data_IF_368293797712
#
_entry.id   IF_368293797712
#
_cell.length_a   1.000
_cell.length_b   1.000
_cell.length_c   1.000
_cell.angle_alpha   90.00
_cell.angle_beta   90.00
_cell.angle_gamma   90.00
#
_symmetry.space_group_name_H-M   'P 1'
#
loop_
_entity.id
_entity.type
_entity.pdbx_description
1 polymer ?
#
# COMPACT_ATOMS: atom_id res chain seq x y z
N UNK A 1 39.54 12.57 4.13
CA UNK A 1 38.98 12.53 4.83
C UNK A 1 38.60 13.25 6.47
N UNK A 2 37.52 14.27 6.37
CA UNK A 2 37.32 14.70 7.78
C UNK A 2 37.07 14.05 8.89
N UNK A 3 38.25 14.09 10.38
CA UNK A 3 37.52 13.41 10.84
C UNK A 3 36.43 13.73 11.96
N UNK A 4 35.14 12.85 11.65
CA UNK A 4 34.28 12.99 12.25
C UNK A 4 33.97 13.55 13.85
N UNK A 5 33.40 14.47 14.36
CA UNK A 5 33.70 14.53 15.81
C UNK A 5 32.82 13.41 16.70
N UNK A 6 33.93 12.94 17.86
CA UNK A 6 32.82 11.99 18.20
C UNK A 6 30.81 12.02 18.57
N UNK A 7 30.60 13.27 18.94
CA UNK A 7 29.19 13.22 18.50
C UNK A 7 28.69 13.13 17.72
N UNK A 8 29.34 13.36 15.93
CA UNK A 8 28.70 12.92 15.06
C UNK A 8 28.85 11.34 14.50
N UNK A 9 30.23 10.60 15.17
CA UNK A 9 30.04 9.14 15.45
C UNK A 9 28.76 8.70 15.77
N UNK A 10 28.53 9.47 17.30
CA UNK A 10 27.36 9.08 17.68
C UNK A 10 25.98 9.19 17.37
N UNK A 11 25.70 10.11 16.85
CA UNK A 11 24.38 10.39 15.95
C UNK A 11 24.10 9.37 14.81
N UNK A 12 25.28 9.27 13.90
CA UNK A 12 25.23 7.81 12.87
C UNK A 12 24.19 6.47 13.68
N UNK A 13 25.87 6.28 14.79
CA UNK A 13 25.72 5.13 15.17
C UNK A 13 23.78 4.93 15.83
N UNK A 14 23.02 5.88 16.28
CA UNK A 14 21.97 6.00 16.48
C UNK A 14 21.19 5.94 15.40
N UNK A 15 21.77 6.74 13.96
CA UNK A 15 20.66 6.51 12.89
C UNK A 15 20.65 5.04 12.48
N UNK A 16 21.84 4.47 12.35
CA UNK A 16 22.20 2.95 12.40
C UNK A 16 21.34 1.32 13.22
N UNK A 17 21.23 2.07 14.25
CA UNK A 17 20.44 1.43 15.33
C UNK A 17 18.98 1.61 15.11
N UNK A 18 18.30 2.93 15.15
CA UNK A 18 16.52 2.95 15.26
C UNK A 18 16.56 3.70 13.80
N UNK A 19 15.80 2.95 13.29
CA UNK A 19 14.82 3.71 11.96
C UNK A 19 14.05 4.83 12.63
N UNK A 20 13.24 4.97 13.36
CA UNK A 20 12.59 5.91 13.96
C UNK A 20 13.12 7.10 14.42
N UNK A 21 14.21 6.94 14.94
CA UNK A 21 15.16 8.27 15.00
C UNK A 21 15.56 8.52 13.94
N UNK A 22 16.38 7.44 13.15
CA UNK A 22 17.08 8.03 11.24
C UNK A 22 15.79 8.70 10.71
N UNK A 23 14.62 8.45 10.63
CA UNK A 23 13.56 9.38 10.15
C UNK A 23 13.11 10.80 10.38
N UNK A 24 13.68 11.74 11.33
CA UNK A 24 13.68 12.59 11.95
C UNK A 24 14.86 13.69 10.79
N UNK A 25 15.45 12.92 10.50
CA UNK A 25 16.49 13.47 9.03
C UNK A 25 16.39 13.40 7.76
N UNK A 26 14.70 12.61 7.03
CA UNK A 26 14.15 12.41 6.15
C UNK A 26 13.17 13.43 5.76
N UNK A 27 12.80 13.91 4.75
CA UNK A 27 12.44 14.95 4.36
C UNK A 27 11.32 14.52 3.01
N UNK A 28 9.64 14.83 3.17
CA UNK A 28 8.98 14.48 2.48
C UNK A 28 8.16 15.59 2.17
N UNK A 29 7.44 15.55 1.16
CA UNK A 29 6.21 16.89 0.65
C UNK A 29 4.42 16.27 1.44
N UNK A 30 4.27 17.34 1.73
CA UNK A 30 3.07 16.76 1.93
C UNK A 30 2.00 17.25 1.14
N UNK A 31 0.77 17.59 1.35
CA UNK A 31 -0.64 17.67 0.68
C UNK A 31 -0.42 18.64 0.45
N UNK A 32 -0.28 19.55 0.99
CA UNK A 32 0.02 20.81 0.82
C UNK A 32 1.03 21.70 0.01
N UNK A 33 2.08 20.81 -0.78
CA UNK A 33 3.23 20.77 -1.28
C UNK A 33 4.33 20.93 -0.52
N UNK A 34 4.26 21.20 1.03
CA UNK A 34 5.69 21.85 1.52
C UNK A 34 6.59 20.68 1.95
N UNK A 35 7.60 21.30 2.36
CA UNK A 35 8.59 20.18 2.11
C UNK A 35 8.40 19.91 3.69
N UNK A 36 8.33 19.34 4.70
CA UNK A 36 8.24 18.65 5.76
C UNK A 36 9.22 17.22 6.68
N UNK A 37 9.38 17.57 7.99
CA UNK A 37 9.97 16.32 8.26
C UNK A 37 9.61 15.44 8.52
N UNK A 38 9.65 13.76 7.89
CA UNK A 38 9.29 12.55 7.75
C UNK A 38 8.74 11.82 9.14
N UNK A 39 7.59 12.23 10.09
CA UNK A 39 7.21 10.97 11.02
C UNK A 39 5.85 10.33 10.58
N UNK A 40 6.59 9.14 10.43
CA UNK A 40 5.79 7.91 10.07
C UNK A 40 4.23 8.20 10.88
N UNK A 41 3.02 8.04 10.42
CA UNK A 41 1.65 7.79 10.93
C UNK A 41 1.00 6.99 11.62
N UNK A 42 0.16 6.46 12.12
CA UNK A 42 -0.19 5.34 12.67
C UNK A 42 -0.35 4.17 11.32
N UNK A 43 -0.73 4.24 10.40
CA UNK A 43 -0.80 3.40 9.43
C UNK A 43 0.47 2.95 8.71
N UNK A 44 1.59 3.85 8.87
CA UNK A 44 2.99 3.18 8.57
C UNK A 44 3.51 2.75 9.75
N UNK A 45 3.33 3.40 10.98
CA UNK A 45 4.00 2.90 12.23
C UNK A 45 3.33 1.19 11.87
N UNK A 46 1.89 0.72 11.72
CA UNK A 46 1.13 -0.46 12.33
C UNK A 46 1.95 -1.23 10.79
N UNK A 47 2.36 -0.53 9.77
CA UNK A 47 2.78 -1.81 8.49
C UNK A 47 4.03 -1.53 8.55
N UNK A 48 5.08 -0.75 9.08
CA UNK A 48 6.84 -1.52 9.78
C UNK A 48 7.06 -2.35 10.54
N UNK A 49 6.10 -1.98 12.12
CA UNK A 49 5.80 -2.69 12.95
C UNK A 49 5.87 -4.69 12.40
N UNK A 50 4.78 -4.37 11.19
CA UNK A 50 4.02 -6.26 10.50
C UNK A 50 5.98 -6.24 9.61
N UNK A 51 6.44 -5.11 9.39
CA UNK A 51 7.50 -5.78 8.82
C UNK A 51 8.83 -6.18 9.82
N UNK A 52 8.88 -5.53 10.41
CA UNK A 52 9.79 -6.02 11.64
C UNK A 52 9.52 -6.94 12.14
N UNK A 53 8.22 -7.68 12.33
CA UNK A 53 7.98 -8.82 13.02
C UNK A 53 8.02 -9.99 11.89
N UNK A 54 7.19 -9.79 10.83
CA UNK A 54 7.66 -10.90 9.49
C UNK A 54 8.05 -10.53 8.32
N UNK A 55 8.97 -10.61 7.95
CA UNK A 55 9.97 -10.02 6.77
C UNK A 55 8.91 -10.38 5.33
N UNK A 56 7.88 -11.22 4.88
CA UNK A 56 7.29 -10.94 3.91
C UNK A 56 5.50 -10.51 3.83
N UNK A 57 5.41 -9.48 3.92
CA UNK A 57 4.19 -8.85 4.46
C UNK A 57 3.26 -8.02 3.36
N UNK A 58 2.01 -8.33 3.24
CA UNK A 58 0.99 -8.36 1.90
C UNK A 58 0.15 -6.67 2.35
N UNK A 59 0.32 -5.75 2.34
CA UNK A 59 -0.26 -4.64 2.53
C UNK A 59 -1.98 -4.50 1.77
N UNK A 60 -2.75 -4.43 2.66
CA UNK A 60 -3.87 -4.05 1.39
C UNK A 60 -4.62 -2.88 1.91
N UNK A 61 -4.44 -1.72 1.47
CA UNK A 61 -4.80 -0.16 2.09
C UNK A 61 -5.84 0.00 1.39
N UNK A 62 -6.52 1.15 1.74
CA UNK A 62 -7.04 2.99 1.64
C UNK A 62 -6.42 3.24 0.63
N UNK A 63 -6.61 4.20 -0.30
CA UNK A 63 -6.32 5.04 -0.78
C UNK A 63 -5.19 6.23 0.01
N UNK A 64 -4.45 6.76 -0.30
CA UNK A 64 -4.05 7.43 0.11
C UNK A 64 -3.23 7.83 2.01
N UNK A 65 -2.57 6.28 2.12
CA UNK A 65 -2.23 5.96 2.94
C UNK A 65 -0.89 6.53 3.90
N UNK A 66 0.31 6.86 2.52
CA UNK A 66 1.11 6.79 3.03
C UNK A 66 1.97 5.51 2.95
N UNK A 67 1.84 4.43 2.80
CA UNK A 67 2.56 3.25 2.65
C UNK A 67 3.59 2.82 1.97
N UNK A 68 3.62 3.37 0.46
CA UNK A 68 4.52 3.48 -0.35
C UNK A 68 5.76 4.40 0.26
N UNK A 69 5.61 6.10 0.91
CA UNK A 69 6.84 6.23 0.95
C UNK A 69 6.79 6.09 2.49
N UNK A 70 6.58 5.12 3.75
CA UNK A 70 6.99 4.34 5.00
C UNK A 70 7.83 3.71 4.54
N UNK A 71 7.44 2.47 3.44
CA UNK A 71 8.06 1.23 2.53
C UNK A 71 9.39 2.04 2.19
N UNK A 72 9.12 2.88 1.45
CA UNK A 72 10.65 3.30 0.66
C UNK A 72 11.56 4.06 1.64
N UNK A 73 11.30 4.73 3.20
CA UNK A 73 11.80 5.17 3.98
C UNK A 73 13.12 4.07 5.17
N UNK A 74 12.01 2.79 5.14
CA UNK A 74 12.14 1.65 5.72
C UNK A 74 13.11 0.99 4.57
N UNK A 75 12.94 0.93 3.45
CA UNK A 75 13.84 0.27 2.62
C UNK A 75 15.41 1.32 2.27
N UNK A 76 14.85 2.60 2.33
CA UNK A 76 16.12 3.53 2.23
C UNK A 76 17.11 3.67 3.21
N UNK A 77 16.72 3.34 4.90
CA UNK A 77 17.47 3.21 6.00
C UNK A 77 18.03 1.82 5.88
N UNK A 78 17.79 0.69 5.55
CA UNK A 78 18.62 -0.88 5.48
C UNK A 78 19.97 -0.36 4.47
N UNK A 79 19.59 0.10 2.92
CA UNK A 79 20.07 0.79 1.43
C UNK A 79 21.53 1.19 2.27
N UNK A 80 21.15 2.27 2.98
CA UNK A 80 22.79 3.19 3.75
C UNK A 80 23.08 2.88 4.52
N UNK A 81 22.79 1.75 5.78
CA UNK A 81 23.54 1.67 6.54
C UNK A 81 23.99 0.18 6.53
N UNK A 82 23.28 -0.85 5.50
CA UNK A 82 23.52 -1.78 5.61
C UNK A 82 24.66 -2.39 4.22
N UNK A 83 25.44 -2.82 4.42
CA UNK A 83 26.82 -2.84 3.04
C UNK A 83 26.00 -3.87 2.46
N UNK A 84 26.59 -3.63 1.06
CA UNK A 84 25.41 -4.78 -0.58
C UNK A 84 24.25 -4.92 -0.22
N UNK A 85 23.86 -4.43 0.61
CA UNK A 85 21.80 -4.31 0.95
C UNK A 85 21.35 -3.84 -0.07
N UNK A 86 20.70 -4.67 -1.05
CA UNK A 86 19.94 -4.37 -2.71
C UNK A 86 18.70 -4.14 -2.36
N UNK A 87 17.71 -3.15 -2.70
CA UNK A 87 16.23 -2.54 -2.87
C UNK A 87 16.17 -2.71 -4.10
N UNK A 88 15.03 -3.57 -4.93
CA UNK A 88 14.19 -3.56 -5.56
C UNK A 88 13.29 -3.27 -5.58
N UNK A 89 12.44 -2.40 -6.66
CA UNK A 89 11.03 -1.59 -6.25
C UNK A 89 10.36 -1.75 -7.57
N UNK A 90 9.44 -2.86 -7.66
CA UNK A 90 8.44 -2.68 -9.02
C UNK A 90 7.29 -1.49 -8.68
N UNK A 91 7.20 -1.31 -9.89
CA UNK A 91 6.35 -0.41 -9.83
C UNK A 91 4.96 -0.65 -11.62
N UNK A 92 3.71 -0.36 -11.72
CA UNK A 92 3.14 -0.90 -12.95
C UNK A 92 3.59 -0.36 -13.92
N UNK A 93 3.86 0.78 -14.33
CA UNK A 93 4.36 1.48 -14.98
C UNK A 93 5.80 2.28 -15.12
N UNK A 94 6.59 2.78 -15.85
CA UNK A 94 7.55 3.64 -15.63
C UNK A 94 7.29 5.18 -15.13
N UNK A 95 6.11 5.39 -15.67
CA UNK A 95 6.00 6.58 -14.61
C UNK A 95 5.95 6.50 -13.03
N UNK A 96 5.26 5.49 -12.60
CA UNK A 96 5.10 5.03 -11.21
C UNK A 96 6.18 4.49 -10.76
N UNK A 97 7.05 4.15 -11.39
CA UNK A 97 8.51 3.41 -10.64
C UNK A 97 9.42 4.96 -10.52
N UNK A 98 9.37 5.74 -11.77
CA UNK A 98 10.17 6.58 -11.64
C UNK A 98 9.72 8.12 -10.51
N UNK A 99 8.03 7.68 -10.00
CA UNK A 99 7.47 8.90 -8.87
C UNK A 99 7.68 8.51 -7.82
N UNK A 100 7.96 6.69 -7.74
CA UNK A 100 8.49 6.25 -6.23
C UNK A 100 10.08 6.58 -6.11
N UNK A 101 10.62 6.15 -7.31
CA UNK A 101 12.49 7.17 -6.70
C UNK A 101 12.12 8.11 -6.64
N UNK A 102 11.70 9.05 -6.76
CA UNK A 102 11.88 10.72 -6.42
C UNK A 102 11.61 10.89 -4.91
N UNK A 103 10.65 9.97 -4.38
CA UNK A 103 10.91 9.69 -3.08
C UNK A 103 12.21 9.38 -2.13
N UNK A 104 12.67 8.47 -2.90
CA UNK A 104 14.32 8.04 -2.04
C UNK A 104 15.30 9.11 -2.78
N UNK A 105 14.49 9.95 -4.02
CA UNK A 105 16.17 10.98 -4.37
C UNK A 105 15.70 12.11 -3.27
N UNK A 106 14.34 12.40 -2.88
CA UNK A 106 13.77 13.69 -1.98
C UNK A 106 15.15 13.16 -0.51
N UNK A 107 14.57 11.67 -0.58
CA UNK A 107 15.16 11.25 1.32
C UNK A 107 16.92 11.98 1.10
N UNK A 108 17.64 11.33 0.22
CA UNK A 108 19.20 11.53 -0.41
C UNK A 108 19.37 13.00 -0.05
N UNK A 109 18.84 13.54 -1.12
CA UNK A 109 19.39 14.81 -1.00
C UNK A 109 19.04 15.62 0.07
N UNK A 110 17.88 15.76 0.92
CA UNK A 110 17.88 16.53 1.84
C UNK A 110 18.61 15.84 3.23
N UNK A 111 19.38 14.96 3.20
CA UNK A 111 19.86 14.75 4.45
C UNK A 111 20.96 15.52 4.78
N UNK A 112 21.48 15.70 6.21
CA UNK A 112 22.08 16.53 6.37
C UNK A 112 23.76 15.82 6.16
N UNK A 113 24.18 16.98 5.22
CA UNK A 113 25.89 16.23 4.89
C UNK A 113 26.75 15.67 5.64
N UNK A 114 26.67 15.17 7.10
CA UNK A 114 26.89 14.06 7.80
C UNK A 114 26.77 12.82 7.55
N UNK A 115 25.48 13.12 7.39
CA UNK A 115 24.71 11.65 7.20
C UNK A 115 24.39 11.10 5.75
N UNK A 116 25.09 11.87 4.99
CA UNK A 116 24.65 11.61 3.14
C UNK A 116 25.97 10.51 2.99
N UNK A 117 25.82 9.25 2.85
CA UNK A 117 26.49 8.72 2.24
C UNK A 117 27.02 8.34 0.32
N UNK A 118 28.26 8.45 0.81
CA UNK A 118 28.99 9.02 -0.99
C UNK A 118 28.10 7.68 -2.41
N UNK A 119 27.51 8.32 -2.84
CA UNK A 119 26.89 7.43 -3.87
C UNK A 119 28.37 7.56 -5.37
N UNK A 120 27.77 5.90 -6.00
CA UNK A 120 28.85 5.71 -6.65
C UNK A 120 28.03 5.75 -8.37
N UNK A 121 26.55 5.72 -8.37
CA UNK A 121 25.75 6.00 -9.35
C UNK A 121 24.44 6.28 -8.63
N UNK A 122 24.34 7.85 -9.21
CA UNK A 122 22.91 8.03 -9.39
C UNK A 122 22.21 8.51 -10.38
N UNK A 123 20.83 8.48 -11.32
CA UNK A 123 20.13 8.72 -12.26
C UNK A 123 18.73 8.66 -11.74
N UNK A 124 18.00 8.22 -12.76
CA UNK A 124 16.52 8.63 -12.51
C UNK A 124 15.82 7.30 -12.19
N UNK A 125 16.56 6.07 -12.28
CA UNK A 125 15.99 4.80 -11.79
C UNK A 125 17.03 3.88 -10.73
N UNK A 126 18.37 4.56 -10.22
CA UNK A 126 19.13 3.51 -9.92
C UNK A 126 19.81 4.63 -9.01
N UNK A 127 20.16 4.40 -7.69
CA UNK A 127 21.22 4.70 -6.66
C UNK A 127 21.70 3.65 -5.88
N UNK A 128 22.92 4.03 -6.44
CA UNK A 128 24.18 3.11 -5.61
C UNK A 128 25.02 4.41 -4.39
N UNK A 129 25.57 3.07 -3.44
CA UNK A 129 26.50 3.93 -2.42
C UNK A 129 27.83 2.93 -2.84
N UNK A 130 28.79 3.55 -2.38
CA UNK A 130 30.35 3.20 -2.33
C UNK A 130 30.16 1.96 -1.78
N UNK A 131 29.66 1.61 -0.34
CA UNK A 131 29.75 0.38 0.37
C UNK A 131 28.98 -0.80 -0.72
N UNK A 132 28.39 -0.39 -1.91
CA UNK A 132 27.23 -1.88 -2.60
C UNK A 132 25.96 -1.64 -1.89
N UNK A 133 25.55 -0.53 -1.67
CA UNK A 133 24.04 -0.29 -0.65
C UNK A 133 23.64 0.07 -2.24
N UNK A 134 22.33 -0.53 -2.53
CA UNK A 134 21.83 0.07 -3.95
C UNK A 134 20.21 -0.26 -3.83
N UNK A 135 19.49 0.74 -4.43
CA UNK A 135 18.37 1.14 -4.67
C UNK A 135 17.51 1.13 -6.37
N UNK A 136 16.80 0.69 -6.86
CA UNK A 136 16.54 -0.02 -8.04
C UNK A 136 14.88 0.00 -8.02
N UNK A 137 14.60 1.02 -9.22
CA UNK A 137 13.08 0.73 -9.57
C UNK A 137 12.72 -0.20 -11.02
N UNK A 138 11.88 -0.85 -10.83
CA UNK A 138 11.83 -1.86 -11.89
C UNK A 138 10.64 -1.14 -12.34
N UNK A 139 10.05 -1.60 -13.51
CA UNK A 139 8.73 -2.05 -14.26
C UNK A 139 8.03 -3.32 -13.95
N UNK A 140 7.20 -3.73 -13.37
CA UNK A 140 6.52 -4.75 -13.35
C UNK A 140 6.31 -5.87 -14.51
N UNK A 141 7.32 -6.50 -14.98
CA UNK A 141 7.18 -7.25 -16.37
C UNK A 141 8.08 -8.19 -15.57
N UNK A 142 8.28 -9.55 -16.41
CA UNK A 142 9.00 -10.79 -16.18
C UNK A 142 10.82 -10.62 -16.73
N UNK A 143 11.02 -9.55 -17.25
CA UNK A 143 11.80 -9.42 -17.98
C UNK A 143 13.12 -8.31 -16.92
N UNK A 144 12.69 -7.12 -17.07
CA UNK A 144 13.59 -6.60 -15.87
C UNK A 144 13.53 -6.71 -14.13
N UNK A 145 13.39 -8.14 -13.68
CA UNK A 145 13.71 -8.18 -12.58
C UNK A 145 14.71 -9.36 -13.07
N UNK A 146 14.95 -9.30 -13.66
CA UNK A 146 16.52 -11.53 -14.02
C UNK A 146 17.72 -10.34 -14.09
N UNK A 147 18.43 -11.34 -13.48
CA UNK A 147 20.13 -10.48 -13.60
C UNK A 147 20.68 -10.33 -12.11
N UNK A 148 19.39 -9.64 -11.53
CA UNK A 148 19.81 -9.06 -9.79
C UNK A 148 19.55 -9.60 -8.96
N UNK A 149 19.56 -9.79 -7.64
CA UNK A 149 19.16 -10.43 -6.40
C UNK A 149 19.32 -9.50 -5.79
N UNK A 150 18.06 -9.47 -4.80
CA UNK A 150 17.38 -8.32 -3.67
C UNK A 150 17.15 -8.47 -2.81
N UNK A 151 17.62 -8.04 -1.24
CA UNK A 151 17.71 -8.17 0.26
C UNK A 151 16.64 -7.50 0.42
N UNK A 152 15.51 -6.54 -0.36
CA UNK A 152 14.46 -6.15 -0.08
C UNK A 152 13.92 -5.59 -1.17
N UNK A 153 12.42 -6.91 -1.28
CA UNK A 153 11.66 -5.97 -2.51
C UNK A 153 10.51 -5.45 -2.39
N UNK A 154 9.86 -4.03 -2.83
CA UNK A 154 8.62 -3.54 -2.39
C UNK A 154 7.72 -3.49 -4.11
N UNK A 155 6.69 -4.31 -4.25
CA UNK A 155 5.95 -4.60 -5.10
C UNK A 155 4.92 -3.50 -5.08
N UNK A 156 4.35 -2.52 -5.29
CA UNK A 156 4.17 -1.02 -5.60
C UNK A 156 2.57 -1.37 -6.26
N UNK A 157 1.69 -1.67 -5.89
CA UNK A 157 0.26 -1.53 -6.15
C UNK A 157 0.32 -2.70 -7.42
N UNK A 158 0.62 -3.95 -6.82
CA UNK A 158 0.78 -4.90 -7.39
C UNK A 158 -0.77 -6.17 -7.82
N UNK A 159 -1.69 -5.44 -7.50
CA UNK A 159 -2.80 -6.10 -7.79
C UNK A 159 -3.23 -4.83 -9.27
N UNK A 160 -2.77 -4.04 -9.84
CA UNK A 160 -2.73 -3.42 -10.74
C UNK A 160 -1.65 -4.06 -11.92
N UNK A 161 -0.95 -4.60 -12.13
CA UNK A 161 0.26 -5.76 -12.97
C UNK A 161 -0.65 -5.93 -13.60
N UNK A 162 -0.12 -5.86 -14.95
CA UNK A 162 -0.92 -6.63 -16.08
C UNK A 162 -0.95 -8.25 -16.11
N UNK A 163 -0.39 -8.95 -15.53
CA UNK A 163 0.24 -10.20 -14.88
C UNK A 163 0.38 -10.32 -13.87
N UNK A 164 -0.28 -10.30 -12.62
CA UNK A 164 0.15 -10.61 -11.51
C UNK A 164 0.84 -11.58 -11.10
N UNK A 165 -0.11 -12.68 -11.37
CA UNK A 165 1.10 -14.12 -11.24
C UNK A 165 2.01 -14.32 -11.21
N UNK A 166 2.16 -14.55 -12.65
CA UNK A 166 3.68 -14.18 -13.06
C UNK A 166 4.90 -13.18 -12.85
N UNK A 167 4.10 -12.00 -12.64
CA UNK A 167 5.00 -11.20 -12.16
C UNK A 167 5.55 -11.11 -10.99
N UNK A 168 4.59 -11.18 -9.87
CA UNK A 168 4.80 -11.80 -8.35
C UNK A 168 5.91 -13.29 -8.52
N UNK A 169 5.96 -14.26 -9.36
CA UNK A 169 6.48 -15.39 -9.08
C UNK A 169 8.24 -14.93 -9.62
N UNK A 170 8.02 -14.06 -10.39
CA UNK A 170 9.21 -13.96 -11.32
C UNK A 170 10.04 -12.91 -10.27
N UNK A 171 9.33 -11.86 -9.74
CA UNK A 171 10.27 -10.86 -8.56
C UNK A 171 10.46 -11.80 -7.53
N UNK A 172 10.11 -12.80 -7.12
CA UNK A 172 10.11 -13.88 -5.51
C UNK A 172 11.78 -14.65 -6.40
N UNK A 173 11.80 -15.05 -7.62
CA UNK A 173 13.15 -15.70 -7.95
C UNK A 173 14.49 -14.37 -7.63
N UNK A 174 14.03 -13.59 -7.52
CA UNK A 174 15.22 -12.40 -7.35
C UNK A 174 15.21 -12.24 -6.03
N UNK A 175 14.50 -12.49 -4.99
CA UNK A 175 15.09 -12.50 -3.63
C UNK A 175 16.02 -12.99 -3.25
N UNK A 176 16.98 -12.56 -1.73
CA UNK A 176 17.43 -13.65 -1.28
C UNK A 176 16.70 -14.46 -0.16
N UNK A 177 17.10 -15.44 0.35
CA UNK A 177 16.71 -16.45 1.18
C UNK A 177 16.10 -15.52 2.45
N UNK A 178 16.64 -14.45 2.91
CA UNK A 178 16.09 -13.71 4.05
C UNK A 178 15.66 -12.24 3.62
N UNK A 179 15.22 -12.34 2.46
CA UNK A 179 14.52 -10.98 1.74
C UNK A 179 13.46 -10.12 2.28
N UNK A 180 13.45 -9.41 2.83
CA UNK A 180 12.14 -8.89 3.01
C UNK A 180 11.13 -8.60 2.04
N UNK A 181 10.17 -8.65 1.88
CA UNK A 181 8.87 -8.70 0.56
C UNK A 181 7.73 -7.93 1.29
N UNK A 182 7.41 -6.75 0.73
CA UNK A 182 6.51 -6.13 0.89
C UNK A 182 6.08 -5.63 -0.46
N UNK A 183 4.39 -6.43 -0.42
CA UNK A 183 3.38 -6.38 -1.50
C UNK A 183 2.20 -5.66 -1.05
N UNK A 184 2.49 -3.63 -1.66
CA UNK A 184 1.49 -2.96 -0.85
C UNK A 184 0.42 -2.74 -2.38
N UNK A 185 -0.54 -3.07 -2.08
CA UNK A 185 -1.79 -1.95 -2.94
C UNK A 185 -3.17 -1.53 -2.21
N UNK A 186 -4.44 -1.31 -3.44
CA UNK A 186 -5.69 -1.11 -2.97
C UNK A 186 -5.92 -2.29 -3.69
N UNK A 187 -7.24 -2.85 -3.30
CA UNK A 187 -8.00 -3.60 -3.91
C UNK A 187 -8.63 -3.30 -5.47
N UNK A 188 -8.46 -4.45 -6.18
CA UNK A 188 -8.80 -4.76 -7.59
C UNK A 188 -9.55 -5.53 -8.04
N UNK A 189 -10.41 -6.05 -7.51
CA UNK A 189 -11.52 -7.26 -7.77
C UNK A 189 -11.20 -8.22 -6.87
N UNK A 190 -11.33 -9.57 -7.65
CA UNK A 190 -11.45 -10.54 -7.37
C UNK A 190 -10.59 -11.20 -8.29
N UNK A 191 -9.04 -10.85 -8.32
CA UNK A 191 -8.21 -11.00 -8.94
C UNK A 191 -7.05 -11.80 -8.52
N UNK A 192 -5.85 -12.15 -8.80
CA UNK A 192 -4.89 -12.93 -8.25
C UNK A 192 -4.45 -12.18 -6.96
N UNK A 193 -4.34 -11.05 -6.61
CA UNK A 193 -4.57 -10.56 -5.25
C UNK A 193 -4.71 -10.57 -4.62
N UNK A 194 -6.49 -10.90 -4.58
CA UNK A 194 -7.68 -11.32 -3.80
C UNK A 194 -7.42 -13.01 -3.41
N UNK A 195 -6.67 -13.46 -4.04
CA UNK A 195 -6.37 -15.06 -3.74
C UNK A 195 -5.07 -14.95 -3.06
N UNK A 196 -4.11 -14.15 -3.39
CA UNK A 196 -2.84 -14.36 -2.21
C UNK A 196 -3.49 -13.98 -0.66
N UNK A 197 -4.48 -12.54 -0.75
CA UNK A 197 -5.17 -12.04 0.86
C UNK A 197 -5.97 -13.67 1.17
N UNK A 198 -6.59 -13.90 0.69
CA UNK A 198 -7.56 -15.34 1.22
C UNK A 198 -6.82 -16.46 1.29
N UNK A 199 -6.08 -16.90 0.96
CA UNK A 199 -4.97 -18.25 0.97
C UNK A 199 -3.60 -17.99 2.06
N UNK A 200 -4.31 -19.20 2.62
CA UNK A 200 -2.68 -19.40 3.76
C UNK A 200 -1.63 -19.67 3.33
N UNK A 201 -0.45 -18.68 3.07
CA UNK A 201 0.66 -18.48 2.47
C UNK A 201 1.74 -17.65 3.08
N UNK A 202 1.62 -17.60 3.77
CA UNK A 202 2.79 -17.15 4.87
C UNK A 202 2.97 -15.64 4.82
N UNK A 203 1.94 -14.90 3.99
CA UNK A 203 2.51 -13.48 4.87
C UNK A 203 1.89 -13.07 5.76
N UNK A 204 2.15 -12.08 6.38
CA UNK A 204 2.06 -11.49 7.32
C UNK A 204 0.47 -10.05 6.57
N UNK A 205 -0.11 -10.45 6.73
CA UNK A 205 -1.72 -9.63 5.92
C UNK A 205 -1.82 -8.28 7.35
N UNK A 206 -1.66 -7.28 6.57
CA UNK A 206 -1.81 -5.90 7.18
C UNK A 206 -3.37 -5.39 6.05
N UNK A 207 -4.14 -4.60 6.91
CA UNK A 207 -5.30 -4.18 6.27
C UNK A 207 -5.04 -2.39 7.19
N UNK A 208 -4.95 -1.72 6.25
CA UNK A 208 -5.05 -0.80 6.71
C UNK A 208 -6.47 0.21 6.04
N UNK A 209 -7.36 0.38 6.91
CA UNK A 209 -8.88 1.20 6.48
C UNK A 209 -8.36 2.64 6.54
N UNK A 210 -9.45 3.32 6.08
CA UNK A 210 -9.26 4.83 5.78
C UNK A 210 -9.55 5.34 6.98
N UNK A 211 -9.73 5.15 7.86
CA UNK A 211 -10.39 5.96 9.39
C UNK A 211 -8.94 5.31 10.08
N UNK A 212 -7.78 4.80 9.76
CA UNK A 212 -6.51 5.34 10.25
C UNK A 212 -5.80 6.20 10.11
N UNK A 213 -5.98 7.04 9.11
CA UNK A 213 -5.51 8.35 8.81
C UNK A 213 -6.35 9.41 9.40
N UNK A 214 -5.10 10.25 10.27
CA UNK A 214 -5.56 11.48 11.34
C UNK A 214 -6.16 12.35 10.12
N UNK A 215 -5.55 12.53 8.92
CA UNK A 215 -6.26 13.50 8.25
C UNK A 215 -7.70 13.53 7.43
N UNK A 216 -8.18 11.69 7.72
CA UNK A 216 -9.04 11.36 7.44
C UNK A 216 -10.67 12.06 8.45
N UNK A 217 -10.61 13.15 8.79
CA UNK A 217 -11.54 13.88 9.35
C UNK A 217 -11.97 15.78 9.22
N UNK A 218 -13.24 15.60 9.48
CA UNK A 218 -13.41 17.70 9.57
C UNK A 218 -13.63 17.88 10.95
N UNK A 219 -13.02 18.85 11.04
CA UNK A 219 -13.73 19.85 12.30
C UNK A 219 -15.17 20.21 12.68
N UNK A 220 -15.51 20.87 11.58
CA UNK A 220 -16.60 21.52 11.33
C UNK A 220 -17.58 20.52 10.17
N UNK A 221 -18.94 20.49 11.29
CA UNK A 221 -19.74 20.05 10.66
C UNK A 221 -20.36 20.42 9.11
N UNK A 222 -20.42 19.36 8.03
CA UNK A 222 -20.82 20.01 6.59
C UNK A 222 -22.03 20.16 6.75
N UNK A 223 -22.63 21.31 6.11
CA UNK A 223 -24.30 21.93 6.32
C UNK A 223 -25.15 21.26 5.71
N UNK A 224 -24.36 20.23 4.69
CA UNK A 224 -25.59 18.99 4.13
C UNK A 224 -25.65 17.98 5.30
N UNK A 225 -25.44 17.70 6.22
CA UNK A 225 -24.94 16.91 7.14
C UNK A 225 -26.42 17.12 7.84
N UNK A 226 -27.59 17.48 7.60
CA UNK A 226 -28.55 17.47 8.31
C UNK A 226 -29.95 16.54 8.14
N UNK A 227 -30.66 16.40 8.71
CA UNK A 227 -32.02 15.70 9.09
C UNK A 227 -31.92 14.26 10.09
N UNK A 228 -32.56 13.24 9.17
CA UNK A 228 -32.41 11.52 10.05
C UNK A 228 -31.56 11.32 9.05
N UNK A 229 -30.06 10.79 9.67
CA UNK A 229 -28.98 9.83 8.94
C UNK A 229 -28.86 8.75 9.13
N UNK A 230 -29.70 8.17 9.39
CA UNK A 230 -29.85 6.69 9.99
C UNK A 230 -28.52 5.89 9.60
N UNK A 231 -28.57 5.89 8.25
CA UNK A 231 -27.29 4.95 7.44
C UNK A 231 -25.98 5.68 8.17
N UNK A 232 -25.58 6.73 8.08
CA UNK A 232 -24.44 7.33 8.76
C UNK A 232 -24.21 6.98 10.14
N UNK A 233 -25.18 6.99 10.84
CA UNK A 233 -24.69 7.01 12.31
C UNK A 233 -24.80 5.50 12.61
N UNK A 234 -25.70 4.58 11.62
CA UNK A 234 -25.29 3.12 11.67
C UNK A 234 -24.34 2.83 11.76
N UNK A 235 -23.22 3.08 9.80
CA UNK A 235 -21.85 3.07 9.43
C UNK A 235 -20.91 3.57 10.57
N UNK A 236 -21.14 4.72 11.24
CA UNK A 236 -20.48 4.94 12.53
C UNK A 236 -20.25 4.27 13.44
N UNK A 237 -21.79 3.79 13.85
CA UNK A 237 -21.28 2.69 14.65
C UNK A 237 -20.79 1.57 14.54
N UNK A 238 -20.95 0.54 13.37
CA UNK A 238 -20.43 -0.75 13.03
C UNK A 238 -19.09 -0.52 12.86
N UNK A 239 -18.21 0.85 12.51
CA UNK A 239 -17.10 0.82 12.36
C UNK A 239 -16.18 1.82 13.61
N UNK A 240 -17.04 1.90 14.63
CA UNK A 240 -16.74 2.81 15.60
C UNK A 240 -15.76 4.52 15.47
N UNK A 241 -16.49 5.07 14.53
CA UNK A 241 -16.06 6.59 13.69
C UNK A 241 -16.43 7.40 15.04
N UNK A 242 -15.22 8.80 14.97
CA UNK A 242 -15.67 9.22 15.50
C UNK A 242 -16.66 10.48 14.90
N UNK A 243 -16.98 11.72 15.78
CA UNK A 243 -18.07 12.32 14.91
C UNK A 243 -17.32 12.84 13.65
N UNK A 244 -15.75 13.49 14.06
CA UNK A 244 -15.20 14.06 12.87
C UNK A 244 -15.24 13.02 11.32
N UNK A 245 -14.70 11.95 12.02
CA UNK A 245 -14.34 10.59 10.85
C UNK A 245 -15.61 10.78 9.88
N UNK A 246 -17.25 10.52 10.68
CA UNK A 246 -18.07 10.42 10.24
C UNK A 246 -18.93 11.56 8.80
N UNK A 247 -18.50 12.82 9.45
CA UNK A 247 -18.54 14.16 8.68
C UNK A 247 -17.50 14.08 7.82
N UNK A 248 -16.06 13.88 7.70
CA UNK A 248 -15.43 13.48 6.73
C UNK A 248 -15.74 12.45 5.80
N UNK A 249 -16.02 11.26 6.04
CA UNK A 249 -16.67 10.73 5.05
C UNK A 249 -17.85 10.51 4.13
N UNK A 250 -18.70 11.76 5.26
CA UNK A 250 -20.14 12.02 4.48
C UNK A 250 -19.79 12.88 3.53
N UNK A 251 -18.87 13.98 3.81
CA UNK A 251 -18.23 14.92 2.57
C UNK A 251 -17.38 14.49 1.39
N UNK A 252 -16.63 13.60 1.71
CA UNK A 252 -16.33 12.80 0.60
C UNK A 252 -16.63 11.91 -0.04
N UNK A 253 -17.86 11.14 0.75
CA UNK A 253 -18.92 10.57 -0.09
C UNK A 253 -19.92 11.28 -1.03
N UNK A 254 -19.68 12.23 -0.96
CA UNK A 254 -21.15 13.55 -1.55
C UNK A 254 -19.64 13.70 -2.61
N UNK A 255 -18.53 14.32 -2.30
CA UNK A 255 -18.10 15.57 -3.07
C UNK A 255 -17.04 15.04 -4.10
N UNK A 256 -16.23 13.71 -3.58
CA UNK A 256 -15.41 12.75 -4.29
C UNK A 256 -16.19 11.82 -4.82
N UNK A 257 -16.86 10.85 -4.25
CA UNK A 257 -17.98 9.84 -4.72
C UNK A 257 -18.60 10.45 -5.37
N UNK A 258 -19.37 10.93 -5.53
CA UNK A 258 -20.39 10.96 -6.76
C UNK A 258 -21.96 10.59 -5.43
N UNK A 259 -22.15 10.25 -4.64
CA UNK A 259 -23.15 9.81 -3.59
C UNK A 259 -23.14 8.43 -3.72
N UNK A 260 -22.21 7.58 -4.09
CA UNK A 260 -21.89 6.48 -4.78
C UNK A 260 -21.11 5.69 -3.30
N UNK A 261 -21.99 4.48 -2.62
CA UNK A 261 -21.11 4.01 -2.05
C UNK A 261 -20.40 3.14 -1.99
N UNK A 262 -20.19 2.55 -3.39
CA UNK A 262 -19.52 1.64 -4.52
C UNK A 262 -18.17 2.39 -4.61
N UNK A 263 -18.00 3.24 -5.07
CA UNK A 263 -17.37 4.02 -4.99
C UNK A 263 -16.22 4.42 -3.56
N UNK A 264 -17.21 5.05 -2.69
CA UNK A 264 -16.97 5.53 -1.53
C UNK A 264 -15.97 3.80 -1.10
N UNK A 265 -17.05 2.99 -1.00
CA UNK A 265 -16.07 1.85 -0.16
C UNK A 265 -14.97 1.23 -0.94
N UNK A 266 -14.71 1.20 -2.57
CA UNK A 266 -13.56 1.08 -2.75
C UNK A 266 -12.42 1.90 -2.78
N UNK A 267 -12.70 3.63 -3.07
CA UNK A 267 -11.51 4.37 -2.29
C UNK A 267 -11.30 4.21 -1.18
N UNK A 268 -12.23 4.21 -0.01
CA UNK A 268 -11.84 4.44 1.44
C UNK A 268 -12.65 3.30 1.83
N UNK A 269 -12.09 1.81 1.63
CA UNK A 269 -12.99 0.91 3.08
C UNK A 269 -12.80 0.69 3.96
N UNK A 270 -13.42 0.37 4.94
CA UNK A 270 -13.67 0.00 6.24
C UNK A 270 -13.37 -1.38 6.92
N UNK A 271 -13.31 -2.29 5.86
CA UNK A 271 -13.17 -3.86 5.97
C UNK A 271 -12.06 -3.88 4.80
N UNK A 272 -11.16 -5.21 4.80
CA UNK A 272 -10.86 -5.95 3.71
C UNK A 272 -12.19 -6.76 2.32
N UNK A 273 -12.78 -7.37 3.28
CA UNK A 273 -13.95 -7.94 2.63
C UNK A 273 -14.52 -6.67 1.74
N UNK A 274 -14.92 -5.50 1.97
CA UNK A 274 -15.72 -4.29 1.26
C UNK A 274 -14.36 -3.94 0.64
N UNK A 275 -13.41 -3.51 0.66
CA UNK A 275 -12.32 -2.88 -0.55
C UNK A 275 -12.20 -4.08 -1.87
N UNK A 276 -12.25 -5.50 -1.35
CA UNK A 276 -12.10 -6.47 -2.12
C UNK A 276 -13.39 -6.57 -3.70
N UNK A 277 -14.47 -6.64 -2.56
CA UNK A 277 -15.85 -6.81 -3.29
C UNK A 277 -16.15 -5.80 -4.17
N UNK A 278 -16.13 -4.13 -4.25
CA UNK A 278 -16.51 -2.83 -4.36
C UNK A 278 -15.23 -2.61 -5.51
N UNK A 279 -14.38 -3.10 -5.45
CA UNK A 279 -13.34 -3.19 -6.33
C UNK A 279 -13.46 -3.50 -7.65
N UNK A 280 -12.82 -3.42 -8.87
CA UNK A 280 -12.55 -4.20 -10.44
C UNK A 280 -14.50 -3.89 -11.05
N UNK A 281 -14.68 -4.31 -12.48
CA UNK A 281 -15.29 -4.22 -13.44
C UNK A 281 -16.26 -5.15 -13.09
N UNK A 282 -17.60 -4.55 -12.69
CA UNK A 282 -18.59 -5.49 -12.54
C UNK A 282 -19.75 -6.21 -14.03
N UNK A 283 -19.93 -6.95 -14.02
CA UNK A 283 -20.50 -7.47 -15.27
C UNK A 283 -22.33 -7.32 -14.76
N UNK A 284 -22.42 -6.53 -13.60
CA UNK A 284 -23.92 -5.97 -13.05
C UNK A 284 -24.16 -4.91 -12.37
N UNK A 285 -24.41 -3.75 -12.34
CA UNK A 285 -24.80 -2.70 -11.71
C UNK A 285 -25.68 -2.90 -10.02
N UNK A 286 -26.20 -4.04 -10.33
CA UNK A 286 -27.35 -4.08 -8.85
C UNK A 286 -27.00 -5.78 -9.13
N UNK A 287 -26.57 -5.68 -7.46
CA UNK A 287 -26.87 -7.31 -7.07
C UNK A 287 -28.05 -6.93 -6.24
N UNK A 288 -29.22 -7.65 -6.35
CA UNK A 288 -30.70 -7.50 -5.54
C UNK A 288 -30.07 -8.49 -4.37
N UNK A 289 -30.00 -8.57 -3.06
CA UNK A 289 -29.87 -8.98 -2.40
C UNK A 289 -31.09 -9.99 -1.91
N UNK A 290 -31.79 -9.14 -2.47
CA UNK A 290 -33.46 -9.82 -1.89
C UNK A 290 -34.49 -10.25 -3.02
N UNK A 291 -33.24 -11.10 -3.94
CA UNK A 291 -34.53 -11.60 -5.17
C UNK A 291 -35.38 -12.96 -4.74
N UNK A 292 -36.94 -12.42 -4.17
CA UNK A 292 -37.55 -13.22 -3.90
C UNK A 292 -37.23 -14.59 -4.79
N UNK A 293 -37.18 -15.63 -4.31
CA UNK A 293 -37.18 -17.17 -5.01
C UNK A 293 -38.36 -17.17 -5.87
N UNK A 294 -38.14 -16.84 -7.44
CA UNK A 294 -39.13 -17.26 -8.39
C UNK A 294 -39.62 -18.74 -7.88
N UNK A 295 -40.80 -19.13 -8.04
CA UNK A 295 -41.35 -20.37 -8.17
C UNK A 295 -41.21 -20.84 -8.78
N UNK A 296 -40.32 -20.55 -10.02
CA UNK A 296 -40.45 -21.36 -11.51
C UNK A 296 -38.73 -21.95 -11.55
N UNK A 297 -37.81 -22.04 -10.60
CA UNK A 297 -36.11 -22.74 -10.97
C UNK A 297 -36.75 -24.38 -10.76
N UNK A 298 -35.76 -25.00 -11.21
CA UNK A 298 -35.56 -26.33 -10.86
C UNK A 298 -34.15 -27.16 -11.05
N UNK A 299 -34.30 -26.82 -9.76
CA UNK A 299 -32.89 -27.33 -8.62
C UNK A 299 -32.72 -29.05 -9.00
N UNK A 300 -31.75 -29.23 -10.19
CA UNK A 300 -31.26 -30.57 -10.37
C UNK A 300 -30.54 -31.08 -9.13
N UNK A 301 -29.74 -31.12 -8.73
CA UNK A 301 -28.78 -31.04 -7.55
C UNK A 301 -28.12 -29.57 -6.94
N UNK A 302 -28.24 -30.26 -5.26
CA UNK A 302 -27.60 -29.03 -4.73
C UNK A 302 -26.16 -29.10 -4.53
N UNK A 303 -25.60 -27.84 -4.27
CA UNK A 303 -24.82 -27.53 -5.07
C UNK A 303 -23.25 -28.56 -3.48
N UNK A 304 -22.42 -28.98 -3.88
CA UNK A 304 -21.34 -29.44 -3.55
C UNK A 304 -20.00 -28.62 -3.13
N UNK A 305 -19.86 -28.92 -1.16
CA UNK A 305 -18.24 -28.03 -1.39
C UNK A 305 -17.30 -28.48 -1.96
N UNK A 306 -16.93 -27.70 -2.04
CA UNK A 306 -15.41 -27.67 -3.27
C UNK A 306 -15.49 -28.25 -4.41
N UNK A 307 -16.75 -27.92 -5.50
CA UNK A 307 -16.66 -27.73 -7.21
C UNK A 307 -17.12 -26.13 -7.29
N UNK A 308 -16.70 -26.02 -7.89
CA UNK A 308 -16.97 -24.91 -9.17
C UNK A 308 -18.31 -24.97 -10.05
N UNK A 309 -18.43 -23.72 -9.59
CA UNK A 309 -20.07 -23.87 -10.54
C UNK A 309 -19.75 -22.39 -11.26
N UNK A 310 -20.53 -22.33 -12.74
CA UNK A 310 -20.95 -21.42 -13.65
C UNK A 310 -22.18 -21.16 -13.60
N UNK A 311 -22.55 -19.98 -13.49
CA UNK A 311 -24.21 -20.15 -13.93
C UNK A 311 -24.11 -18.93 -15.16
N UNK A 312 -25.00 -19.74 -16.23
CA UNK A 312 -25.69 -18.95 -16.99
C UNK A 312 -26.66 -18.44 -17.29
N UNK A 313 -26.79 -16.89 -17.68
CA UNK A 313 -27.64 -16.45 -18.04
C UNK A 313 -28.50 -15.93 -19.41
N UNK A 314 -29.59 -16.56 -19.59
CA UNK A 314 -29.94 -16.16 -21.30
C UNK A 314 -31.21 -14.62 -20.32
N UNK A 315 -31.02 -13.77 -20.97
CA UNK A 315 -31.66 -12.36 -20.96
C UNK A 315 -32.44 -12.09 -21.85
N UNK A 316 -32.56 -13.18 -23.18
CA UNK A 316 -33.71 -13.21 -24.32
C UNK A 316 -34.88 -13.13 -23.53
N UNK A 317 -35.90 -11.96 -23.95
CA UNK A 317 -36.82 -11.63 -23.30
C UNK A 317 -37.87 -12.14 -25.04
#
# INVERSE_FOLDING_TARGET
MLRKSKSTEEELRRCASDFRYFCRHLKIVDKKAKVITFKPNAAQETLISSIEDNPWVFDLKARQMGGTTGIAAYAFWHACFRPNFRVGVMAQSRESAEQIFEIYKRFYDNLPQWLQFPTDKSNVREMSFFHGGMIRVLTANTQSARGTTYNFLHCSEFAFYSDVENTVRAVFQTATPDAIVVMETTANGLNHAHQLWTDQNGYSKVFLPWMLSEEYQLKQRPDAFRGEMTKWHDYAKEHKLTRHQLWWAFDTYRTKCGNNWQTFHQEYPATAEVAFITSGERYFDVIYPHAKASTGYREYAKPQKYHVYAMGVDTAS
#
